data_IF_835544620507
#
_entry.id   IF_835544620507
#
_cell.length_a   1.000
_cell.length_b   1.000
_cell.length_c   1.000
_cell.angle_alpha   90.00
_cell.angle_beta   90.00
_cell.angle_gamma   90.00
#
_symmetry.space_group_name_H-M   'P 1'
#
loop_
_entity.id
_entity.type
_entity.pdbx_description
1 polymer ?
#
# COMPACT_ATOMS: atom_id res chain seq x y z
N UNK A 1 -1.91 -3.90 14.85
CA UNK A 1 -1.72 -3.53 13.43
C UNK A 1 -1.93 -2.23 12.86
N UNK A 2 -1.67 -1.92 11.53
CA UNK A 2 -1.59 -0.60 11.03
C UNK A 2 -2.30 -0.86 9.32
N UNK A 3 -3.00 -0.21 9.01
CA UNK A 3 -3.73 -0.04 7.59
C UNK A 3 -3.01 0.95 6.35
N UNK A 4 -2.34 1.36 5.47
CA UNK A 4 -1.65 2.00 5.01
C UNK A 4 -2.15 2.04 3.03
N UNK A 5 -2.12 3.01 2.89
CA UNK A 5 -2.09 3.43 1.50
C UNK A 5 -1.18 3.37 1.16
N UNK A 6 -0.57 2.52 0.10
CA UNK A 6 0.65 2.83 -0.60
C UNK A 6 0.40 3.06 -2.30
N UNK A 7 1.01 3.96 -2.50
CA UNK A 7 0.91 4.56 -3.94
C UNK A 7 1.93 4.62 -4.59
N UNK A 8 2.57 3.44 -5.81
CA UNK A 8 3.48 3.29 -6.52
C UNK A 8 3.51 4.08 -7.51
N UNK A 9 4.69 4.84 -8.57
CA UNK A 9 4.41 5.72 -8.88
C UNK A 9 3.47 5.59 -10.34
N UNK A 10 3.70 4.20 -10.92
CA UNK A 10 3.19 3.82 -12.01
C UNK A 10 1.94 3.03 -11.96
N UNK A 11 1.08 2.42 -12.57
CA UNK A 11 -0.27 1.91 -12.66
C UNK A 11 -1.12 2.05 -11.64
N UNK A 12 -1.50 3.66 -11.21
CA UNK A 12 -2.33 4.08 -10.64
C UNK A 12 -3.62 4.79 -10.83
N UNK A 13 -3.61 4.91 -12.38
CA UNK A 13 -4.92 4.51 -13.60
C UNK A 13 -5.04 3.97 -14.79
N UNK A 14 -5.79 3.15 -15.06
CA UNK A 14 -5.81 2.03 -15.78
C UNK A 14 -7.66 2.51 -16.18
N UNK A 15 -7.58 2.86 -17.31
CA UNK A 15 -9.47 2.95 -17.85
C UNK A 15 -10.18 1.56 -17.86
N UNK A 16 -10.38 1.54 -17.25
CA UNK A 16 -11.81 -0.41 -17.33
C UNK A 16 -10.37 -1.69 -16.77
N UNK A 17 -9.40 -1.07 -15.48
CA UNK A 17 -8.72 -2.40 -15.85
C UNK A 17 -8.21 -2.27 -14.08
N UNK A 18 -7.58 -2.97 -13.20
CA UNK A 18 -7.23 -2.94 -11.97
C UNK A 18 -6.03 -1.93 -11.43
N UNK A 19 -6.14 -0.53 -11.02
CA UNK A 19 -5.08 0.40 -10.57
C UNK A 19 -4.00 -0.95 -9.94
N UNK A 20 -3.09 -1.28 -10.34
CA UNK A 20 -1.86 -2.02 -9.55
C UNK A 20 -1.11 -1.73 -8.59
N UNK A 21 -0.91 -0.10 -8.88
CA UNK A 21 0.19 0.95 -8.02
C UNK A 21 -0.65 1.60 -6.94
N UNK A 22 -1.61 1.12 -6.57
CA UNK A 22 -2.84 1.94 -5.78
C UNK A 22 -3.07 0.69 -4.50
N UNK A 23 -2.34 0.27 -3.05
CA UNK A 23 -2.98 -0.94 -2.73
C UNK A 23 -3.23 -0.25 -1.32
N UNK A 24 -4.26 -0.77 -0.50
CA UNK A 24 -4.55 -0.92 0.69
C UNK A 24 -3.51 -2.17 1.59
N UNK A 25 -2.86 -1.72 2.39
CA UNK A 25 -1.94 -2.95 3.15
C UNK A 25 -1.80 -3.12 4.73
N UNK A 26 -2.31 -3.93 5.30
CA UNK A 26 -2.38 -4.48 6.44
C UNK A 26 -0.32 -4.38 6.98
N UNK A 27 -0.27 -3.69 7.39
CA UNK A 27 1.20 -3.92 8.21
C UNK A 27 1.91 -3.50 9.89
N UNK A 28 3.11 -3.98 9.93
CA UNK A 28 3.11 -3.26 11.38
C UNK A 28 4.01 -1.76 11.28
N UNK A 29 4.31 -1.14 9.61
CA UNK A 29 4.62 -0.46 9.50
C UNK A 29 5.26 0.19 8.15
N UNK A 30 5.01 1.27 8.02
CA UNK A 30 5.43 1.31 6.69
C UNK A 30 6.40 0.94 5.10
N UNK A 31 7.26 0.51 6.04
CA UNK A 31 8.47 -0.19 5.04
C UNK A 31 8.10 -1.74 4.60
N UNK A 32 7.66 -2.34 5.96
CA UNK A 32 6.79 -3.42 6.07
C UNK A 32 5.53 -3.43 4.76
N UNK A 33 4.45 -2.58 4.87
CA UNK A 33 3.35 -1.84 3.80
C UNK A 33 4.46 -2.03 2.11
N UNK A 34 5.14 -1.11 1.87
CA UNK A 34 5.63 -1.05 0.90
C UNK A 34 6.06 -2.56 0.16
N UNK A 35 6.74 -3.12 1.19
CA UNK A 35 7.86 -4.11 0.96
C UNK A 35 6.69 -5.16 0.65
N UNK A 36 5.88 -5.18 1.53
CA UNK A 36 4.25 -6.58 0.93
C UNK A 36 3.46 -6.36 -0.59
N UNK A 37 3.46 -5.24 -0.93
CA UNK A 37 3.12 -4.70 -2.27
C UNK A 37 4.09 -5.04 -2.91
N UNK A 38 5.42 -4.25 -2.71
CA UNK A 38 6.83 -4.52 -3.60
C UNK A 38 6.59 -6.34 -4.32
N UNK A 39 6.91 -6.91 -3.25
CA UNK A 39 6.98 -8.37 -3.37
C UNK A 39 5.38 -9.43 -4.04
N UNK A 40 4.44 -8.67 -4.35
CA UNK A 40 3.61 -9.29 -4.51
C UNK A 40 3.85 -8.85 -6.30
N UNK A 41 4.00 -7.34 -6.46
CA UNK A 41 4.37 -7.20 -8.03
C UNK A 41 4.90 -7.36 -9.08
N UNK A 42 6.39 -8.03 -7.73
CA UNK A 42 7.52 -8.72 -8.22
C UNK A 42 7.13 -10.35 -9.01
N UNK A 43 6.30 -10.96 -7.50
CA UNK A 43 6.27 -12.42 -8.26
C UNK A 43 4.97 -12.63 -9.34
N UNK A 44 3.95 -11.14 -8.97
CA UNK A 44 3.27 -11.58 -10.39
C UNK A 44 3.59 -11.35 -11.79
N UNK A 45 5.07 -10.49 -11.81
CA UNK A 45 5.50 -9.52 -12.79
C UNK A 45 4.42 -8.71 -13.58
N UNK A 46 4.07 -7.51 -12.41
CA UNK A 46 3.38 -6.58 -12.77
C UNK A 46 4.25 -5.01 -13.14
N UNK A 47 4.07 -4.69 -13.90
CA UNK A 47 4.66 -3.25 -14.34
C UNK A 47 6.09 -3.38 -14.51
N UNK A 48 6.32 -1.74 -14.95
CA UNK A 48 7.58 -2.15 -14.70
C UNK A 48 8.84 -1.67 -13.85
N UNK A 49 9.88 -2.21 -13.55
CA UNK A 49 10.57 -1.85 -12.33
C UNK A 49 10.31 -0.10 -12.13
N UNK A 50 10.37 1.11 -12.79
CA UNK A 50 10.16 2.46 -12.35
C UNK A 50 8.70 2.49 -12.09
N UNK A 51 7.60 1.69 -12.66
CA UNK A 51 6.20 1.46 -12.02
C UNK A 51 5.99 1.29 -10.44
N UNK A 52 7.31 0.22 -10.07
CA UNK A 52 6.82 -0.36 -8.55
C UNK A 52 7.51 0.24 -7.54
N UNK A 53 8.21 1.65 -8.24
CA UNK A 53 8.48 2.70 -7.14
C UNK A 53 7.66 3.51 -5.85
N UNK A 54 7.84 3.62 -5.08
CA UNK A 54 7.16 4.17 -3.69
C UNK A 54 7.15 5.59 -4.72
N UNK A 55 5.78 5.79 -4.70
CA UNK A 55 5.44 7.29 -4.88
C UNK A 55 5.30 7.93 -3.56
N UNK A 56 4.32 7.48 -2.99
CA UNK A 56 3.71 7.99 -1.40
C UNK A 56 3.29 6.47 -0.67
N UNK A 57 3.09 6.79 1.05
CA UNK A 57 2.45 5.74 2.14
C UNK A 57 2.01 6.77 3.13
N UNK A 58 0.28 6.03 3.01
CA UNK A 58 -0.16 6.88 3.90
C UNK A 58 -0.49 5.90 5.31
N UNK A 59 -0.77 6.03 6.39
CA UNK A 59 -1.46 5.51 7.03
C UNK A 59 -2.75 6.23 7.54
N UNK A 60 -3.70 5.28 7.63
CA UNK A 60 -5.16 5.06 7.62
C UNK A 60 -5.93 4.61 8.75
N UNK A 61 -5.29 3.95 9.19
CA UNK A 61 -5.82 3.47 10.47
C UNK A 61 -4.81 2.35 11.38
N UNK A 62 -5.19 2.30 12.33
CA UNK A 62 -4.38 1.66 13.55
C UNK A 62 -5.31 0.83 14.38
N UNK A 63 -4.70 -0.33 14.97
CA UNK A 63 -5.45 -1.23 15.49
C UNK A 63 -4.51 -1.36 17.11
N UNK A 64 -5.05 -0.32 17.48
CA UNK A 64 -5.09 0.04 18.82
C UNK A 64 -6.43 1.04 19.52
N UNK A 65 -6.64 1.06 21.09
CA UNK A 65 -7.56 1.71 21.17
C UNK A 65 -7.11 3.49 21.51
N UNK A 66 -6.72 3.79 21.12
CA UNK A 66 -6.20 5.07 21.00
C UNK A 66 -5.25 5.68 20.24
N UNK A 67 -5.33 5.46 18.66
CA UNK A 67 -4.93 5.60 17.53
C UNK A 67 -4.09 6.74 17.14
N UNK A 68 -2.95 6.92 17.46
CA UNK A 68 -1.91 8.50 16.97
C UNK A 68 -2.62 9.45 15.47
N UNK A 69 -3.65 8.38 14.87
CA UNK A 69 -4.03 8.56 13.47
C UNK A 69 -5.27 9.04 13.69
N UNK A 70 -5.99 8.72 14.78
CA UNK A 70 -7.45 9.28 14.76
C UNK A 70 -8.59 8.41 14.52
N UNK A 71 -8.03 7.09 13.98
CA UNK A 71 -8.50 5.83 13.12
C UNK A 71 -8.50 4.93 13.52
N UNK A 72 -9.30 3.73 14.01
CA UNK A 72 -9.73 2.54 14.93
C UNK A 72 -9.46 1.88 13.48
N UNK A 73 -8.57 0.58 13.72
CA UNK A 73 -8.40 -0.65 12.53
C UNK A 73 -9.23 -1.81 13.41
N UNK A 74 -10.39 -2.35 12.97
CA UNK A 74 -10.92 -3.89 13.27
C UNK A 74 -9.96 -4.45 12.14
N UNK A 75 -9.97 -5.96 12.76
CA UNK A 75 -9.21 -6.80 12.12
C UNK A 75 -10.04 -8.46 12.01
#
# INVERSE_FOLDING_TARGET
MKLFRVTCRGMVNVAGNVAYGVAYVVAKDAGAAYRKLRSYLDEKDLGFDGDRELSMIELLAEDVEYPDCGTCLYL
#
